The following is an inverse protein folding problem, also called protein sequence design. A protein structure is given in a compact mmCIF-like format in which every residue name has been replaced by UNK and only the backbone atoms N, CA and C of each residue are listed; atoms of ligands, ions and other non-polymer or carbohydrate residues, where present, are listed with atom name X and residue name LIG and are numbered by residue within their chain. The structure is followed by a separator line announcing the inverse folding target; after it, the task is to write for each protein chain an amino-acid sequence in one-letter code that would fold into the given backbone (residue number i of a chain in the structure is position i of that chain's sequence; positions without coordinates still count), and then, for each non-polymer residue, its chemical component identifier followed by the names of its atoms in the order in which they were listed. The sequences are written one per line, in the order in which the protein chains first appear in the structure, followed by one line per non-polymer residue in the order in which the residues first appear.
data_IF_092122257513
#
_entry.id   IF_092122257513
#
_cell.length_a   1.000
_cell.length_b   1.000
_cell.length_c   1.000
_cell.angle_alpha   90.00
_cell.angle_beta   90.00
_cell.angle_gamma   90.00
#
_symmetry.space_group_name_H-M   'P 1'
#
loop_
_entity.id
_entity.type
_entity.pdbx_description
1 polymer ?
#
# COMPACT_ATOMS: atom_id res chain seq x y z
N UNK A 1 7.51 -6.55 -17.99
CA UNK A 1 6.92 -8.14 -18.98
C UNK A 1 8.56 -9.23 -18.37
N UNK A 2 8.14 -10.05 -17.64
CA UNK A 2 9.43 -10.79 -17.21
C UNK A 2 9.80 -11.60 -18.26
N UNK A 3 10.79 -11.82 -18.50
CA UNK A 3 11.97 -12.50 -19.82
C UNK A 3 12.41 -13.62 -19.18
N UNK A 4 11.89 -15.04 -19.67
CA UNK A 4 12.38 -15.72 -19.40
C UNK A 4 12.70 -16.34 -18.24
N UNK A 5 11.53 -16.43 -17.29
CA UNK A 5 11.67 -16.64 -15.91
C UNK A 5 12.70 -15.52 -15.08
N UNK A 6 12.88 -14.72 -15.68
CA UNK A 6 14.30 -13.99 -14.78
C UNK A 6 13.26 -12.70 -15.03
N UNK A 7 13.53 -11.96 -13.23
CA UNK A 7 12.29 -11.19 -13.05
C UNK A 7 11.44 -11.75 -11.78
N UNK A 8 12.35 -12.69 -11.08
CA UNK A 8 11.98 -12.89 -9.19
C UNK A 8 12.74 -11.73 -8.72
N UNK A 9 11.79 -10.84 -8.59
CA UNK A 9 12.49 -9.56 -7.04
C UNK A 9 12.68 -10.50 -5.85
N UNK A 10 13.65 -10.13 -5.36
CA UNK A 10 14.01 -10.57 -3.84
C UNK A 10 12.67 -10.40 -2.97
N UNK A 11 12.28 -11.61 -2.28
CA UNK A 11 11.52 -11.56 -1.08
C UNK A 11 12.23 -11.06 -0.14
N UNK A 12 12.13 -10.03 0.28
CA UNK A 12 12.31 -9.25 1.89
C UNK A 12 12.62 -10.05 2.83
N UNK A 13 13.86 -9.93 3.51
CA UNK A 13 14.01 -10.51 4.96
C UNK A 13 12.72 -9.83 6.02
N UNK A 14 12.91 -10.71 7.06
CA UNK A 14 12.60 -9.15 8.12
C UNK A 14 13.16 -8.17 8.49
N UNK A 15 14.36 -8.09 8.65
CA UNK A 15 15.72 -7.01 8.69
C UNK A 15 15.42 -6.22 7.53
N UNK A 16 15.47 -6.77 6.63
CA UNK A 16 15.11 -6.01 5.02
C UNK A 16 13.94 -5.41 5.74
N UNK A 17 13.01 -5.88 6.01
CA UNK A 17 11.45 -5.29 5.79
C UNK A 17 11.70 -3.92 7.42
N UNK A 18 11.79 -4.27 8.03
CA UNK A 18 12.63 -3.22 9.13
C UNK A 18 13.48 -2.02 8.91
N UNK A 19 14.39 -2.34 8.31
CA UNK A 19 14.92 -1.29 7.35
C UNK A 19 14.17 -0.68 6.40
N UNK A 20 13.52 -0.94 5.51
CA UNK A 20 12.55 -0.47 4.47
C UNK A 20 11.30 0.65 5.30
N UNK A 21 10.46 0.07 6.41
CA UNK A 21 9.84 1.04 7.34
C UNK A 21 10.49 1.85 8.59
N UNK A 22 12.03 1.54 8.38
CA UNK A 22 12.07 2.55 9.53
C UNK A 22 12.68 3.92 8.93
N UNK A 23 14.06 3.64 7.49
CA UNK A 23 14.77 4.41 7.32
C UNK A 23 14.22 4.87 5.74
N UNK A 24 13.77 4.20 4.84
CA UNK A 24 13.44 4.13 3.65
C UNK A 24 12.08 4.64 3.56
N UNK A 25 10.72 4.30 3.92
CA UNK A 25 9.20 5.12 3.77
C UNK A 25 9.71 6.34 5.10
N UNK A 26 9.81 7.16 4.63
CA UNK A 26 9.59 8.37 6.05
C UNK A 26 8.66 9.22 5.93
N UNK A 27 7.82 9.05 4.96
CA UNK A 27 6.27 9.42 5.10
C UNK A 27 5.42 8.33 5.37
N UNK A 28 4.38 9.26 6.07
CA UNK A 28 3.66 8.16 7.20
C UNK A 28 2.61 7.81 6.23
N UNK A 29 2.19 8.49 4.87
CA UNK A 29 1.14 7.88 4.33
C UNK A 29 1.94 6.67 3.25
N UNK A 30 2.86 6.71 2.84
CA UNK A 30 4.06 5.95 2.33
C UNK A 30 3.82 4.33 2.90
N UNK A 31 4.42 4.58 4.44
CA UNK A 31 4.13 3.64 5.24
C UNK A 31 2.62 3.07 5.63
N UNK A 32 1.81 3.87 6.06
CA UNK A 32 0.44 3.33 5.55
C UNK A 32 0.31 1.86 4.44
N UNK A 33 0.16 2.74 3.67
CA UNK A 33 -0.05 2.04 1.96
C UNK A 33 0.76 0.67 1.66
N UNK A 34 2.13 0.99 2.28
CA UNK A 34 3.23 -0.49 2.43
C UNK A 34 2.58 -1.72 3.48
N UNK A 35 1.97 -1.11 4.66
CA UNK A 35 1.85 -2.02 5.96
C UNK A 35 0.26 -2.48 5.76
N UNK A 36 -0.91 -2.17 4.48
CA UNK A 36 -1.79 -2.79 4.15
C UNK A 36 -1.45 -3.62 3.19
N UNK A 37 -0.53 -3.46 2.26
CA UNK A 37 -0.15 -4.08 1.31
C UNK A 37 0.43 -5.79 2.04
N UNK A 38 1.32 -5.29 3.21
CA UNK A 38 1.75 -6.54 3.93
C UNK A 38 1.13 -7.70 4.56
N UNK A 39 0.04 -6.40 5.53
CA UNK A 39 -0.46 -7.44 6.61
C UNK A 39 -2.13 -8.00 5.71
N UNK A 40 -2.41 -7.22 4.65
CA UNK A 40 -3.78 -7.68 3.88
C UNK A 40 -3.53 -8.85 2.47
N UNK A 41 -2.02 -8.87 2.50
CA UNK A 41 -1.64 -9.16 1.17
C UNK A 41 -2.70 -9.10 -0.37
N UNK A 42 -2.85 -7.55 -0.32
CA UNK A 42 -3.62 -7.05 -1.09
C UNK A 42 -2.60 -6.26 -2.43
N UNK A 43 -3.41 -6.20 -3.24
CA UNK A 43 -2.44 -5.55 -4.25
C UNK A 43 -2.42 -4.08 -4.70
N UNK A 44 -1.02 -3.64 -4.47
CA UNK A 44 -0.76 -2.06 -4.65
C UNK A 44 -2.41 -0.96 -4.91
N UNK A 45 -2.72 -1.83 -6.52
CA UNK A 45 -4.06 -0.87 -6.96
C UNK A 45 -5.14 -1.13 -5.82
N UNK A 46 -5.61 -2.10 -5.20
CA UNK A 46 -6.44 -2.22 -4.41
C UNK A 46 -5.89 -1.68 -3.27
N UNK A 47 -5.53 -1.01 -2.38
CA UNK A 47 -5.19 -0.18 -1.55
C UNK A 47 -5.24 1.03 -2.08
N UNK A 48 -4.41 1.65 -3.47
CA UNK A 48 -4.45 2.97 -3.93
C UNK A 48 -6.26 3.69 -3.79
N UNK A 49 -6.88 2.29 -4.55
CA UNK A 49 -8.28 2.34 -4.34
C UNK A 49 -9.32 2.66 -3.20
N UNK A 50 -8.60 1.98 -1.76
CA UNK A 50 -9.17 2.46 -0.49
C UNK A 50 -9.83 3.89 -0.18
N UNK A 51 -10.94 4.03 0.26
CA UNK A 51 -11.97 5.26 0.82
C UNK A 51 -11.55 5.18 2.23
N UNK A 52 -11.76 6.16 2.77
CA UNK A 52 -11.67 6.43 4.55
C UNK A 52 -12.39 5.74 5.52
N UNK A 53 -13.93 5.70 4.00
CA UNK A 53 -15.12 4.36 4.79
C UNK A 53 -14.85 3.61 4.54
N UNK A 54 -13.91 2.98 3.64
CA UNK A 54 -13.94 1.31 3.67
C UNK A 54 -12.88 0.96 5.00
N UNK A 55 -12.45 1.31 5.82
CA UNK A 55 -11.83 1.16 7.48
C UNK A 55 -12.79 1.54 7.92
N UNK A 56 -13.51 0.63 9.05
CA UNK A 56 -14.73 0.82 10.07
C UNK A 56 -14.27 -0.30 11.06
N UNK A 57 -14.63 0.29 12.37
CA UNK A 57 -14.80 -1.12 13.60
C UNK A 57 -13.76 -1.80 13.57
N UNK A 58 -12.42 -1.65 13.04
CA UNK A 58 -11.21 -2.85 13.61
C UNK A 58 -11.09 -3.38 12.12
N UNK A 59 -12.03 -3.42 11.19
CA UNK A 59 -12.10 -3.86 9.63
C UNK A 59 -11.71 -3.25 9.00
N UNK A 60 -10.72 -3.46 7.36
CA UNK A 60 -10.84 -2.96 6.50
C UNK A 60 -11.01 -3.50 5.13
N UNK A 61 -12.13 -3.05 4.27
CA UNK A 61 -13.10 -3.48 3.11
C UNK A 61 -12.50 -3.33 1.81
N UNK A 62 -12.39 -4.67 1.14
CA UNK A 62 -12.02 -4.40 0.06
C UNK A 62 -13.28 -4.04 -1.27
N UNK A 63 -13.41 -3.33 -1.73
CA UNK A 63 -15.15 -3.52 -2.50
C UNK A 63 -14.85 -4.11 -3.56
N UNK A 64 -15.98 -4.58 -4.25
CA UNK A 64 -16.03 -5.96 -5.78
C UNK A 64 -15.29 -4.51 -6.88
N UNK A 65 -16.34 -3.23 -6.38
CA UNK A 65 -16.11 -2.67 -7.69
C UNK A 65 -14.42 -2.23 -8.13
N UNK A 66 -13.50 -2.35 -6.88
CA UNK A 66 -12.05 -1.41 -7.58
C UNK A 66 -11.08 -3.26 -7.35
N UNK A 67 -11.81 -4.03 -7.49
CA UNK A 67 -10.83 -5.38 -7.83
C UNK A 67 -11.35 -6.00 -9.20
N UNK A 68 -9.62 -6.50 -9.58
CA UNK A 68 -9.24 -6.72 -11.10
C UNK A 68 -10.57 -8.06 -11.20
N UNK A 69 -11.17 -8.11 -12.17
CA UNK A 69 -12.08 -9.35 -12.22
C UNK A 69 -13.75 -8.67 -11.53
N UNK A 70 -13.87 -8.27 -10.40
CA UNK A 70 -15.12 -7.67 -9.76
C UNK A 70 -15.32 -9.18 -9.30
N UNK A 71 -14.55 -10.04 -8.51
CA UNK A 71 -15.23 -10.88 -7.86
C UNK A 71 -15.62 -11.33 -7.00
N UNK A 72 -15.74 -10.29 -5.90
CA UNK A 72 -16.15 -10.16 -4.06
C UNK A 72 -15.63 -8.87 -3.54
N UNK A 73 -16.51 -8.89 -2.69
CA UNK A 73 -15.68 -7.65 -1.72
C UNK A 73 -15.76 -8.73 -0.70
N UNK A 74 -13.86 -8.11 -0.09
CA UNK A 74 -14.01 -8.88 1.11
C UNK A 74 -13.54 -8.37 2.16
N UNK A 75 -13.58 -8.58 3.52
CA UNK A 75 -13.20 -8.02 4.91
C UNK A 75 -11.81 -8.53 5.48
N UNK A 76 -11.16 -7.59 5.77
CA UNK A 76 -10.12 -7.97 6.35
C UNK A 76 -10.07 -7.49 8.16
N UNK A 77 -9.32 -8.11 9.19
CA UNK A 77 -9.68 -8.18 10.36
C UNK A 77 -7.99 -6.82 10.15
N UNK A 78 -8.26 -6.02 11.46
CA UNK A 78 -7.30 -4.83 11.37
C UNK A 78 -6.71 -5.34 12.89
N UNK A 79 -5.09 -5.99 12.65
CA UNK A 79 -3.85 -6.71 13.95
C UNK A 79 -3.51 -5.61 13.97
N UNK A 80 -2.93 -5.20 15.42
CA UNK A 80 -2.21 -4.79 15.90
C UNK A 80 -1.39 -3.77 15.51
N UNK A 81 -0.55 -4.82 14.82
CA UNK A 81 0.54 -4.34 13.56
C UNK A 81 0.21 -3.87 12.67
N UNK A 82 -0.79 -3.59 11.75
CA UNK A 82 -1.96 -3.01 10.96
C UNK A 82 -2.00 -1.32 11.63
N UNK A 83 -2.84 -1.32 12.88
CA UNK A 83 -3.46 -0.43 13.64
C UNK A 83 -3.04 1.00 14.31
N UNK A 84 -1.33 0.34 14.05
CA UNK A 84 -0.10 1.55 14.71
C UNK A 84 -0.62 2.27 13.47
N UNK A 85 -0.01 1.77 12.35
CA UNK A 85 0.15 2.72 10.65
C UNK A 85 -1.07 3.26 10.48
N UNK A 86 -2.17 2.58 10.91
CA UNK A 86 -3.55 3.24 10.68
C UNK A 86 -3.59 4.87 11.27
N UNK A 87 -3.10 4.54 12.52
CA UNK A 87 -3.16 5.58 13.38
C UNK A 87 -2.42 6.60 13.04
N UNK A 88 -1.23 6.50 12.59
CA UNK A 88 -0.25 7.46 12.47
C UNK A 88 -0.33 7.88 11.26
N UNK A 89 -1.21 7.91 10.54
CA UNK A 89 -2.06 8.42 9.44
C UNK A 89 -2.97 8.90 8.70
N UNK A 90 -3.12 10.12 9.33
CA UNK A 90 -4.75 10.87 9.20
C UNK A 90 -5.11 11.62 7.97
N UNK A 91 -5.99 10.56 7.22
CA UNK A 91 -6.23 10.96 5.72
C UNK A 91 -6.93 12.27 5.71
N UNK A 92 -7.39 12.95 5.06
CA UNK A 92 -8.68 13.71 4.35
C UNK A 92 -9.68 13.37 4.20
N UNK A 93 -11.08 13.46 4.43
CA UNK A 93 -12.17 12.97 3.61
C UNK A 93 -12.05 12.99 1.82
N UNK A 94 -12.62 11.72 1.80
CA UNK A 94 -12.21 10.77 0.61
C UNK A 94 -10.43 10.51 -0.25
N UNK A 95 -10.70 10.43 -1.22
CA UNK A 95 -9.18 8.74 -0.96
C UNK A 95 -8.33 8.86 0.03
N UNK A 96 -8.12 7.40 0.34
CA UNK A 96 -7.05 7.32 1.51
C UNK A 96 -5.77 7.64 1.15
N UNK A 97 -5.57 7.13 -0.29
CA UNK A 97 -4.43 7.65 -0.83
C UNK A 97 -4.43 8.65 -1.88
N UNK A 98 -4.58 10.09 -1.57
CA UNK A 98 -4.94 11.42 -2.36
C UNK A 98 -3.68 11.19 -3.61
N UNK A 99 -3.89 12.10 -4.80
CA UNK A 99 -3.18 12.18 -5.79
C UNK A 99 -2.30 12.97 -6.08
N UNK A 100 -1.82 13.71 -6.82
CA UNK A 100 -1.25 15.07 -7.01
C UNK A 100 -2.57 16.00 -7.72
N UNK A 101 -2.94 16.96 -6.83
CA UNK A 101 -3.93 18.00 -6.54
C UNK A 101 -4.20 18.89 -8.30
N UNK A 102 -5.11 18.60 -9.06
CA UNK A 102 -5.55 19.06 -10.34
C UNK A 102 -4.81 17.88 -11.21
N UNK A 103 -4.57 16.91 -11.36
CA UNK A 103 -3.67 15.85 -12.05
C UNK A 103 -4.64 14.88 -12.07
N UNK A 104 -4.84 14.33 -10.50
CA UNK A 104 -4.99 12.84 -10.34
C UNK A 104 -5.89 12.83 -9.11
N UNK A 105 -7.07 12.33 -9.00
CA UNK A 105 -7.64 12.04 -7.68
C UNK A 105 -7.11 10.96 -6.30
N UNK A 106 -6.63 10.40 -7.31
CA UNK A 106 -5.65 9.13 -6.50
C UNK A 106 -4.32 9.01 -7.06
N UNK A 107 -3.13 8.40 -5.72
CA UNK A 107 -2.42 8.28 -6.12
C UNK A 107 -2.24 7.18 -7.39
N UNK A 108 -1.70 7.75 -8.22
CA UNK A 108 -1.36 6.50 -9.92
C UNK A 108 -0.48 5.23 -8.92
N UNK A 109 -0.35 4.41 -9.61
CA UNK A 109 0.88 2.93 -9.93
C UNK A 109 2.17 3.62 -10.27
N UNK A 110 2.43 4.50 -11.44
CA UNK A 110 3.41 4.95 -12.27
C UNK A 110 4.12 6.09 -10.93
N UNK A 111 3.10 7.40 -10.04
CA UNK A 111 4.16 8.10 -9.20
C UNK A 111 4.19 7.00 -8.05
N UNK A 112 3.35 5.84 -7.22
CA UNK A 112 3.74 4.88 -6.91
C UNK A 112 5.33 4.47 -6.74
N UNK A 113 5.61 4.13 -8.36
CA UNK A 113 7.06 3.40 -8.53
C UNK A 113 8.02 4.53 -8.41
N UNK A 114 7.75 5.85 -8.91
CA UNK A 114 8.94 6.49 -8.73
C UNK A 114 9.67 6.91 -7.15
N UNK A 115 8.71 6.58 -6.29
CA UNK A 115 9.11 6.88 -5.28
C UNK A 115 9.72 5.48 -4.25
N UNK A 116 9.07 4.44 -4.55
CA UNK A 116 9.23 3.09 -4.32
C UNK A 116 10.75 2.58 -4.95
N UNK A 117 10.67 2.92 -6.16
CA UNK A 117 11.95 2.06 -7.30
C UNK A 117 13.53 2.72 -6.53
N UNK A 118 13.75 3.74 -5.86
CA UNK A 118 14.66 3.92 -5.41
C UNK A 118 15.24 3.51 -4.01
N UNK A 119 14.14 3.87 -3.05
CA UNK A 119 14.34 3.29 -2.06
C UNK A 119 14.68 1.81 -1.61
N UNK A 120 13.77 1.04 -2.24
CA UNK A 120 13.97 -0.61 -2.75
C UNK A 120 15.33 -0.42 -3.24
N UNK A 121 15.81 0.45 -4.04
CA UNK A 121 17.05 -0.17 -4.90
C UNK A 121 18.27 0.27 -4.04
N UNK A 122 18.12 1.32 -3.12
CA UNK A 122 19.15 1.91 -1.96
C UNK A 122 19.41 0.52 -0.66
N UNK A 123 18.03 -0.29 -0.85
CA UNK A 123 17.96 -1.23 0.01
C UNK A 123 18.61 -2.70 -0.47
N UNK A 124 18.73 -2.90 -1.49
CA UNK A 124 19.28 -3.93 -2.31
C UNK A 124 20.59 -3.89 -3.03
N UNK A 125 21.53 -2.78 -2.27
CA UNK A 125 23.15 -2.55 -2.46
C UNK A 125 23.54 -2.94 -1.31
#
# INVERSE_FOLDING_TARGET
MKVAGNGQAKTLNSDELRLLFDKSLTNPRDRTLFAICLFTGCRVSEALRLQTTDIKSETLTFRKSTTKGKLKTRVVDIQDGLAEFLDAYTPKPDPMFPGKRGVTERLTRYNYMEIAIPLIAILLR
#
